data_IF_357949354042
#
_entry.id   IF_357949354042
#
_cell.length_a   1.000
_cell.length_b   1.000
_cell.length_c   1.000
_cell.angle_alpha   90.00
_cell.angle_beta   90.00
_cell.angle_gamma   90.00
#
_symmetry.space_group_name_H-M   'P 1'
#
loop_
_entity.id
_entity.type
_entity.pdbx_description
1 polymer ?
#
# COMPACT_ATOMS: atom_id res chain seq x y z
N UNK A 1 5.30 -54.41 -40.38
CA UNK A 1 6.66 -54.82 -39.72
C UNK A 1 7.05 -52.92 -40.10
N UNK A 2 7.26 -52.33 -38.93
CA UNK A 2 8.02 -51.16 -38.57
C UNK A 2 8.87 -50.53 -39.94
N UNK A 3 8.77 -48.73 -40.32
CA UNK A 3 9.98 -47.98 -40.24
C UNK A 3 9.23 -46.52 -39.62
N UNK A 4 8.58 -46.35 -38.32
CA UNK A 4 7.84 -45.31 -37.62
C UNK A 4 9.21 -44.95 -36.81
N UNK A 5 10.25 -45.12 -36.68
CA UNK A 5 11.42 -44.45 -35.73
C UNK A 5 12.50 -43.73 -36.59
N UNK A 6 12.38 -42.34 -35.83
CA UNK A 6 13.50 -41.21 -36.47
C UNK A 6 13.09 -40.47 -37.43
N UNK A 7 12.69 -39.33 -36.57
CA UNK A 7 13.16 -38.10 -36.92
C UNK A 7 12.90 -37.05 -35.06
N UNK A 8 13.51 -37.54 -33.81
CA UNK A 8 14.00 -37.27 -32.98
C UNK A 8 15.13 -35.93 -33.01
N UNK A 9 14.27 -34.78 -33.38
CA UNK A 9 15.52 -33.40 -33.37
C UNK A 9 14.64 -32.27 -33.19
N UNK A 10 13.76 -32.06 -31.47
CA UNK A 10 14.65 -31.07 -30.74
C UNK A 10 14.64 -29.26 -31.08
N UNK A 11 13.58 -29.23 -30.31
CA UNK A 11 14.17 -28.57 -29.01
C UNK A 11 12.18 -27.83 -28.85
N UNK A 12 12.23 -28.31 -27.58
CA UNK A 12 10.93 -27.67 -26.75
C UNK A 12 11.07 -26.25 -27.06
N UNK A 13 10.32 -24.86 -27.09
CA UNK A 13 9.80 -24.17 -27.34
C UNK A 13 9.77 -23.61 -25.29
N UNK A 14 10.99 -23.20 -24.92
CA UNK A 14 10.58 -23.05 -23.49
C UNK A 14 9.69 -21.58 -23.40
N UNK A 15 9.07 -22.12 -22.51
CA UNK A 15 7.75 -21.41 -22.20
C UNK A 15 8.13 -20.21 -21.28
N UNK A 16 8.56 -19.08 -22.25
CA UNK A 16 7.85 -17.42 -22.04
C UNK A 16 6.24 -17.65 -21.72
N UNK A 17 6.13 -18.24 -20.21
CA UNK A 17 5.24 -17.21 -19.64
C UNK A 17 5.05 -16.17 -19.87
N UNK A 18 3.84 -15.02 -20.59
CA UNK A 18 4.07 -14.06 -20.35
C UNK A 18 4.42 -13.48 -18.91
N UNK A 19 5.34 -12.55 -18.87
CA UNK A 19 5.75 -12.24 -17.39
C UNK A 19 4.71 -11.77 -17.03
N UNK A 20 3.74 -12.28 -16.31
CA UNK A 20 2.48 -11.33 -15.34
C UNK A 20 2.78 -10.59 -13.80
N UNK A 21 3.62 -9.63 -14.52
CA UNK A 21 3.87 -8.38 -14.13
C UNK A 21 2.59 -7.93 -14.03
N UNK A 22 1.72 -7.67 -12.63
CA UNK A 22 0.41 -7.03 -12.93
C UNK A 22 0.73 -5.82 -13.67
N UNK A 23 -0.71 -5.34 -14.19
CA UNK A 23 -0.79 -4.62 -14.85
C UNK A 23 -0.30 -2.80 -13.79
N UNK A 24 1.12 -2.32 -14.18
CA UNK A 24 0.90 -1.51 -12.99
C UNK A 24 0.35 -0.11 -13.86
N UNK A 25 -0.16 0.51 -12.62
CA UNK A 25 -0.78 1.91 -13.33
C UNK A 25 -0.21 2.64 -13.24
N UNK A 26 0.28 3.26 -14.49
CA UNK A 26 1.65 4.27 -14.42
C UNK A 26 1.31 6.26 -13.89
N UNK A 27 -0.41 6.33 -13.90
CA UNK A 27 -1.29 6.91 -13.07
C UNK A 27 -1.30 7.50 -11.68
N UNK A 28 -1.14 5.54 -11.01
CA UNK A 28 -1.15 5.73 -9.59
C UNK A 28 -0.49 6.73 -9.05
N UNK A 29 -0.79 7.14 -7.65
CA UNK A 29 -0.12 7.83 -6.95
C UNK A 29 -0.21 7.12 -5.16
N UNK A 30 1.28 7.50 -4.50
CA UNK A 30 0.94 7.19 -3.11
C UNK A 30 1.91 8.44 -2.20
N UNK A 31 1.45 8.04 -0.93
CA UNK A 31 2.66 9.03 -0.35
C UNK A 31 2.06 8.59 1.16
N UNK A 32 3.39 8.38 1.99
CA UNK A 32 3.76 7.92 3.53
C UNK A 32 3.81 9.02 3.97
N UNK A 33 2.92 8.80 5.27
CA UNK A 33 2.90 10.23 6.29
C UNK A 33 3.28 9.32 7.92
N UNK A 34 4.10 10.25 8.98
CA UNK A 34 4.67 9.99 10.17
C UNK A 34 4.27 11.03 10.96
N UNK A 35 4.08 10.48 12.11
CA UNK A 35 3.31 11.55 13.34
C UNK A 35 4.41 11.62 14.03
N UNK A 36 5.68 11.87 14.89
CA UNK A 36 6.53 11.34 15.94
C UNK A 36 6.06 12.47 17.11
N UNK A 37 6.51 11.90 18.07
CA UNK A 37 5.74 12.67 19.39
C UNK A 37 6.61 13.89 19.36
N UNK A 38 5.66 14.66 19.84
CA UNK A 38 5.91 16.35 19.40
C UNK A 38 5.89 16.87 18.27
N UNK A 39 5.73 16.29 17.40
CA UNK A 39 5.46 16.90 16.06
C UNK A 39 4.14 17.82 15.76
N UNK A 40 3.99 18.96 15.51
CA UNK A 40 2.32 19.92 15.25
C UNK A 40 1.62 19.36 14.48
N UNK A 41 2.55 18.41 13.25
CA UNK A 41 1.62 18.06 12.25
C UNK A 41 2.48 16.82 11.50
N UNK A 42 1.83 15.85 11.06
CA UNK A 42 2.00 14.69 10.01
C UNK A 42 3.23 15.13 9.33
N UNK A 43 4.39 14.40 9.05
CA UNK A 43 5.36 14.65 7.83
C UNK A 43 5.49 13.62 6.33
N UNK A 44 5.50 13.82 5.84
CA UNK A 44 5.82 13.40 4.50
C UNK A 44 7.41 12.56 4.57
N UNK A 45 7.02 11.52 4.36
CA UNK A 45 8.42 10.47 4.57
C UNK A 45 8.55 9.62 3.04
N UNK A 46 7.67 9.36 2.28
CA UNK A 46 7.95 9.09 0.90
C UNK A 46 6.77 9.64 -0.21
N UNK A 47 6.90 9.60 -1.09
CA UNK A 47 5.89 10.13 -2.44
C UNK A 47 6.67 9.55 -3.29
N UNK A 48 5.19 9.16 -4.63
CA UNK A 48 5.70 8.71 -5.52
C UNK A 48 4.69 8.23 -6.63
N UNK A 49 5.10 7.91 -8.04
CA UNK A 49 4.05 7.58 -8.87
C UNK A 49 4.97 6.06 -9.53
N UNK A 50 3.56 5.51 -10.42
CA UNK A 50 3.26 4.08 -10.69
C UNK A 50 4.62 3.46 -10.23
N UNK A 51 5.24 2.82 -10.49
CA UNK A 51 5.86 2.00 -9.65
C UNK A 51 6.45 1.72 -8.42
N UNK A 52 6.58 3.58 -7.93
CA UNK A 52 7.77 3.97 -6.31
C UNK A 52 5.87 3.61 -5.87
N UNK A 53 4.95 4.55 -6.15
CA UNK A 53 3.70 4.13 -5.48
C UNK A 53 3.62 3.01 -5.39
N UNK A 54 3.51 1.99 -6.21
CA UNK A 54 3.25 0.60 -6.01
C UNK A 54 4.19 -0.22 -4.90
N UNK A 55 5.28 0.24 -4.83
CA UNK A 55 6.41 -0.04 -3.86
C UNK A 55 5.90 0.35 -2.08
N UNK A 56 5.69 1.46 -2.51
CA UNK A 56 5.55 2.27 -1.06
C UNK A 56 4.26 1.83 -0.59
N UNK A 57 3.04 1.06 -1.25
CA UNK A 57 1.99 0.32 -0.96
C UNK A 57 2.20 -0.63 -0.60
N UNK A 58 2.79 -1.78 -1.39
CA UNK A 58 3.81 -2.79 -0.91
C UNK A 58 4.07 -3.04 0.44
N UNK A 59 5.44 -1.98 0.84
CA UNK A 59 5.85 -1.76 1.94
C UNK A 59 5.19 -1.81 3.00
N UNK A 60 3.95 -0.59 2.82
CA UNK A 60 3.14 -0.44 4.10
C UNK A 60 1.93 -2.03 4.39
N UNK A 61 2.06 -2.32 3.77
CA UNK A 61 0.81 -3.81 3.52
C UNK A 61 2.14 -4.59 4.25
N UNK A 62 3.05 -4.67 3.62
CA UNK A 62 4.02 -5.98 4.57
C UNK A 62 4.67 -5.68 6.17
N UNK A 63 4.48 -4.61 6.21
CA UNK A 63 4.44 -4.09 7.91
C UNK A 63 3.21 -3.34 8.39
N UNK A 64 2.34 -3.72 7.89
CA UNK A 64 0.60 -4.11 8.46
C UNK A 64 0.00 -1.81 8.84
N UNK A 65 0.87 -1.27 8.12
CA UNK A 65 0.75 0.31 7.77
C UNK A 65 -0.97 0.23 7.42
N UNK A 66 -1.51 1.07 7.81
CA UNK A 66 -2.88 1.68 7.80
C UNK A 66 -2.68 2.11 6.03
N UNK A 67 -3.45 1.79 5.27
CA UNK A 67 -3.64 1.51 3.64
C UNK A 67 -4.79 3.01 3.66
N UNK A 68 -5.05 4.14 3.51
CA UNK A 68 -6.27 4.92 2.68
C UNK A 68 -6.21 5.09 1.53
N UNK A 69 -7.45 4.81 0.36
CA UNK A 69 -7.44 5.21 -0.72
C UNK A 69 -8.16 6.19 -0.71
N UNK A 70 -7.52 7.25 -1.12
CA UNK A 70 -8.36 8.84 -1.66
C UNK A 70 -7.60 9.66 -2.60
N UNK A 71 -8.08 9.72 -4.26
CA UNK A 71 -7.68 10.58 -5.06
C UNK A 71 -7.56 11.93 -4.90
N UNK A 72 -8.51 12.63 -4.41
CA UNK A 72 -8.21 14.16 -3.93
C UNK A 72 -7.49 14.32 -3.24
N UNK A 73 -7.31 13.66 -1.91
CA UNK A 73 -6.54 13.76 -0.75
C UNK A 73 -4.99 13.47 -1.04
N UNK A 74 -4.86 12.76 -2.04
CA UNK A 74 -3.34 12.40 -2.78
C UNK A 74 -2.88 13.45 -3.56
N UNK A 75 -3.64 13.68 -4.39
CA UNK A 75 -3.76 14.80 -5.36
C UNK A 75 -3.08 15.87 -4.57
N UNK A 76 -3.49 16.47 -3.38
CA UNK A 76 -3.26 17.28 -2.62
C UNK A 76 -2.19 17.23 -1.77
N UNK A 77 -1.91 16.30 -0.95
CA UNK A 77 -0.34 15.72 -0.52
C UNK A 77 0.66 15.59 -1.15
N UNK A 78 0.81 15.36 -2.56
CA UNK A 78 1.75 15.59 -3.71
C UNK A 78 2.35 16.86 -4.02
N UNK A 79 1.62 17.52 -3.46
CA UNK A 79 1.97 19.15 -3.86
C UNK A 79 3.12 19.70 -2.39
N UNK A 80 2.97 19.05 -1.50
CA UNK A 80 3.89 18.74 0.07
C UNK A 80 5.21 18.41 -0.07
N UNK A 81 6.30 18.97 0.23
CA UNK A 81 7.60 18.20 -0.24
C UNK A 81 7.89 17.60 0.58
N UNK A 82 9.12 16.66 0.05
CA UNK A 82 9.76 15.32 0.80
C UNK A 82 10.39 15.92 2.55
N UNK A 83 10.02 15.29 3.29
CA UNK A 83 10.18 15.78 4.80
C UNK A 83 9.67 16.94 4.91
N UNK A 84 8.75 17.73 4.99
CA UNK A 84 7.75 19.07 5.26
C UNK A 84 6.71 18.10 5.44
N UNK A 85 6.24 18.67 6.52
CA UNK A 85 5.29 18.55 7.73
C UNK A 85 3.67 19.39 6.12
N UNK A 86 2.64 18.39 6.71
CA UNK A 86 1.52 18.78 5.77
C UNK A 86 0.71 20.21 6.35
N UNK A 87 0.23 20.70 5.04
CA UNK A 87 0.05 22.19 5.43
C UNK A 87 -1.87 22.55 6.14
N UNK A 88 -2.08 23.79 7.02
CA UNK A 88 -3.07 23.40 7.91
C UNK A 88 -4.23 23.00 7.24
N UNK A 89 -3.99 23.24 5.62
CA UNK A 89 -5.33 23.27 5.37
C UNK A 89 -5.76 21.69 4.97
N UNK A 90 -5.22 20.76 5.43
CA UNK A 90 -5.36 19.29 5.50
C UNK A 90 -5.45 18.57 6.46
N UNK A 91 -5.25 19.47 7.41
CA UNK A 91 -5.21 19.19 8.99
C UNK A 91 -6.64 18.22 9.14
N UNK A 92 -7.62 18.76 9.23
CA UNK A 92 -9.22 18.05 9.24
C UNK A 92 -9.41 16.82 8.78
N UNK A 93 -9.19 16.68 7.62
CA UNK A 93 -9.12 15.41 6.32
C UNK A 93 -7.89 14.49 6.86
N UNK A 94 -6.91 14.89 7.37
CA UNK A 94 -5.79 13.38 8.20
C UNK A 94 -6.23 13.42 9.75
N UNK A 95 -6.34 14.21 10.44
CA UNK A 95 -7.62 14.42 11.22
C UNK A 95 -8.20 13.52 11.44
N UNK A 96 -9.88 13.55 10.62
CA UNK A 96 -11.05 12.30 10.46
C UNK A 96 -10.12 11.21 9.84
N UNK A 97 -8.99 10.80 9.59
CA UNK A 97 -8.61 9.42 8.93
C UNK A 97 -7.74 8.77 10.35
N UNK A 98 -7.27 9.65 10.92
CA UNK A 98 -6.96 8.91 12.42
C UNK A 98 -7.61 8.56 13.38
N UNK A 99 -8.67 9.76 13.64
CA UNK A 99 -10.00 9.56 14.40
C UNK A 99 -10.62 8.28 14.19
N UNK A 100 -10.36 8.06 12.87
CA UNK A 100 -11.44 6.62 12.37
C UNK A 100 -10.35 5.09 12.76
N UNK A 101 -9.23 5.38 12.35
CA UNK A 101 -8.10 4.37 12.37
C UNK A 101 -8.15 4.01 14.28
N UNK A 102 -8.27 4.83 15.42
CA UNK A 102 -8.04 4.94 16.45
C UNK A 102 -9.46 4.09 16.53
N UNK A 103 -10.32 4.68 16.65
CA UNK A 103 -11.57 3.95 17.03
C UNK A 103 -11.77 2.70 16.49
N UNK A 104 -11.74 2.20 15.25
CA UNK A 104 -10.95 0.89 14.57
C UNK A 104 -9.75 -0.36 15.37
N UNK A 105 -9.05 0.58 16.11
CA UNK A 105 -8.16 -0.11 17.48
C UNK A 105 -9.26 -0.25 18.65
N UNK A 106 -9.02 0.71 19.18
CA UNK A 106 -10.28 0.64 20.04
C UNK A 106 -11.15 -0.79 20.08
N UNK A 107 -11.57 -0.96 19.37
CA UNK A 107 -13.08 -1.29 18.99
C UNK A 107 -12.46 -3.24 18.67
N UNK A 108 -11.44 -3.03 18.23
CA UNK A 108 -10.75 -5.02 18.25
C UNK A 108 -10.57 -5.20 19.76
N UNK A 109 -9.58 -3.79 20.63
CA UNK A 109 -9.44 -3.96 21.95
C UNK A 109 -10.90 -4.74 22.93
N UNK A 110 -11.93 -4.04 22.57
CA UNK A 110 -12.98 -4.23 23.73
C UNK A 110 -13.85 -5.56 23.10
N UNK A 111 -13.74 -6.40 22.10
CA UNK A 111 -13.99 -7.56 21.61
C UNK A 111 -13.29 -8.55 22.90
N UNK A 112 -11.96 -8.51 23.09
CA UNK A 112 -11.40 -9.49 23.53
C UNK A 112 -11.77 -9.82 24.75
N UNK A 113 -12.29 -9.30 25.77
CA UNK A 113 -12.57 -9.01 27.09
C UNK A 113 -13.97 -9.56 27.62
N UNK A 114 -14.72 -9.60 26.40
CA UNK A 114 -15.90 -10.08 26.97
C UNK A 114 -16.44 -11.57 26.53
N UNK A 115 -15.55 -12.73 26.09
CA UNK A 115 -15.65 -14.43 25.99
C UNK A 115 -14.59 -14.70 27.36
N UNK A 116 -14.18 -13.74 28.29
CA UNK A 116 -13.37 -14.18 29.80
C UNK A 116 -14.48 -14.02 30.81
N UNK A 117 -15.89 -13.98 30.69
CA UNK A 117 -16.66 -13.59 31.80
C UNK A 117 -17.96 -14.80 31.45
N UNK A 118 -17.90 -15.63 30.89
CA UNK A 118 -19.43 -16.52 30.98
C UNK A 118 -18.43 -18.40 31.41
N UNK A 119 -17.21 -18.45 31.99
CA UNK A 119 -17.23 -19.48 32.44
C UNK A 119 -17.62 -19.75 34.17
#
# INVERSE_FOLDING_TARGET
MNKADENKRLNPTLGLAPNRQAPHNPNQQAIALTYATGDYAPRVVAKGRGLIAEQIIARAKQHDVFVHESKDLVALLMQVDLDDHIPPALYQAIAEILSWLYRLEEGKAGVANDELLKG
#
